data_IF_371316303639
#
_entry.id   IF_371316303639
#
_cell.length_a   1.000
_cell.length_b   1.000
_cell.length_c   1.000
_cell.angle_alpha   90.00
_cell.angle_beta   90.00
_cell.angle_gamma   90.00
#
_symmetry.space_group_name_H-M   'P 1'
#
loop_
_entity.id
_entity.type
_entity.pdbx_description
1 polymer ?
#
# COMPACT_ATOMS: atom_id res chain seq x y z
N UNK A 1 -4.87 1.98 10.60
CA UNK A 1 -4.98 3.11 10.11
C UNK A 1 -3.27 3.85 10.02
N UNK A 2 -3.52 3.41 8.77
CA UNK A 2 -2.04 4.53 8.32
C UNK A 2 -1.83 5.74 8.97
N UNK A 3 -0.88 6.36 9.53
CA UNK A 3 -0.66 7.73 10.11
C UNK A 3 -0.52 8.55 8.72
N UNK A 4 -0.30 9.90 9.11
CA UNK A 4 0.46 10.43 8.07
C UNK A 4 2.38 10.58 7.98
N UNK A 5 2.46 10.06 9.34
CA UNK A 5 4.04 9.94 9.11
C UNK A 5 4.42 8.08 8.43
N UNK A 6 3.32 7.67 8.04
CA UNK A 6 3.78 6.36 7.88
C UNK A 6 3.46 6.93 6.04
N UNK A 7 2.80 7.81 5.61
CA UNK A 7 2.35 8.17 3.87
C UNK A 7 3.33 8.79 4.12
N UNK A 8 4.20 9.71 4.73
CA UNK A 8 5.45 10.60 4.62
C UNK A 8 6.39 9.44 4.38
N UNK A 9 6.63 8.49 5.20
CA UNK A 9 7.56 7.51 4.94
C UNK A 9 7.84 6.29 4.65
N UNK A 10 6.75 5.83 3.02
CA UNK A 10 6.76 5.39 2.13
C UNK A 10 7.56 5.35 1.09
N UNK A 11 8.57 4.40 1.26
CA UNK A 11 9.32 4.01 0.03
C UNK A 11 8.53 4.12 -1.68
N UNK A 12 9.15 4.69 -2.43
CA UNK A 12 8.60 4.96 -3.47
C UNK A 12 9.69 3.82 -4.85
N UNK A 13 9.07 2.22 -4.57
CA UNK A 13 10.27 1.53 -5.12
C UNK A 13 9.92 1.28 -6.34
N UNK A 14 8.74 1.75 -7.18
CA UNK A 14 8.75 1.74 -8.63
C UNK A 14 9.06 2.69 -9.33
N UNK A 15 9.81 3.48 -9.28
CA UNK A 15 10.32 5.05 -9.87
C UNK A 15 11.69 5.10 -10.12
N UNK A 16 12.01 5.35 -11.52
CA UNK A 16 13.68 5.43 -11.15
C UNK A 16 14.15 6.72 -10.92
N UNK A 17 14.13 7.02 -9.47
CA UNK A 17 14.01 7.85 -8.32
C UNK A 17 15.16 7.61 -7.43
N UNK A 18 15.39 8.64 -7.41
CA UNK A 18 16.90 8.65 -6.47
C UNK A 18 16.29 9.47 -5.25
N UNK A 19 16.07 8.93 -4.10
CA UNK A 19 15.55 9.70 -2.70
C UNK A 19 16.85 9.81 -1.82
N UNK A 20 16.90 11.15 -1.26
CA UNK A 20 17.87 11.66 0.09
C UNK A 20 16.61 12.04 0.92
N UNK A 21 17.27 11.77 2.27
CA UNK A 21 17.01 12.53 2.88
C UNK A 21 17.52 13.30 4.19
N UNK A 22 17.20 14.77 4.53
CA UNK A 22 17.85 15.66 4.94
C UNK A 22 16.74 16.12 6.15
N UNK A 23 17.19 16.92 6.84
CA UNK A 23 16.54 18.09 8.11
C UNK A 23 16.83 19.16 7.88
N UNK A 24 15.62 20.04 7.81
CA UNK A 24 16.29 21.55 8.48
C UNK A 24 15.93 21.78 9.64
N UNK A 25 16.47 22.75 10.52
CA UNK A 25 16.84 23.14 12.00
C UNK A 25 16.34 24.55 11.36
N UNK A 26 15.33 24.88 12.02
CA UNK A 26 14.16 26.31 12.17
C UNK A 26 14.82 26.42 13.36
N UNK A 27 14.83 26.57 14.19
CA UNK A 27 15.40 26.69 15.62
C UNK A 27 16.22 25.87 16.46
N UNK A 28 17.03 26.19 17.25
CA UNK A 28 17.51 25.07 18.61
C UNK A 28 16.99 23.39 18.57
N UNK A 29 15.48 23.41 18.72
CA UNK A 29 14.61 23.05 18.91
C UNK A 29 13.62 22.45 17.99
N UNK A 30 13.88 22.83 16.36
CA UNK A 30 12.65 22.12 15.65
C UNK A 30 13.51 22.12 14.77
N UNK A 31 13.41 20.26 14.48
CA UNK A 31 13.95 19.84 12.81
C UNK A 31 13.02 19.41 12.33
N UNK A 32 12.77 19.67 11.13
CA UNK A 32 11.88 19.24 10.23
C UNK A 32 12.24 18.52 9.46
N UNK A 33 11.71 16.87 9.34
CA UNK A 33 12.20 16.13 8.09
C UNK A 33 12.02 16.57 6.83
N UNK A 34 12.88 16.37 5.74
CA UNK A 34 12.65 16.60 4.39
C UNK A 34 12.93 15.14 3.87
N UNK A 35 12.30 15.01 2.96
CA UNK A 35 12.55 13.85 1.83
C UNK A 35 13.27 14.85 0.36
N UNK A 36 14.33 14.39 -0.50
CA UNK A 36 13.88 15.34 -1.55
C UNK A 36 14.32 13.70 -2.90
N UNK A 37 13.67 14.35 -3.80
CA UNK A 37 13.43 12.88 -4.86
C UNK A 37 13.72 13.75 -6.12
N UNK A 38 14.15 12.73 -7.03
CA UNK A 38 14.68 13.18 -8.18
C UNK A 38 14.51 11.97 -9.23
N UNK A 39 13.85 12.72 -10.16
CA UNK A 39 13.48 11.37 -10.65
C UNK A 39 13.87 11.55 -12.20
N UNK A 40 14.46 10.44 -12.87
CA UNK A 40 15.45 10.26 -13.53
C UNK A 40 14.62 10.19 -15.05
N UNK A 41 13.22 9.36 -14.68
CA UNK A 41 12.58 9.21 -16.19
C UNK A 41 12.37 10.29 -16.45
N UNK A 42 11.61 11.40 -15.96
CA UNK A 42 10.97 12.58 -16.39
C UNK A 42 12.00 14.16 -16.36
N UNK A 43 13.35 13.20 -15.95
CA UNK A 43 13.91 14.77 -15.40
C UNK A 43 14.11 15.88 -14.50
N UNK A 44 13.10 15.33 -13.75
CA UNK A 44 12.70 16.85 -12.04
C UNK A 44 13.11 16.17 -10.88
N UNK A 45 12.91 17.36 -10.36
CA UNK A 45 13.47 16.78 -8.99
C UNK A 45 11.85 17.72 -7.77
N UNK A 46 12.00 17.37 -6.97
CA UNK A 46 10.48 17.79 -6.35
C UNK A 46 11.16 17.23 -4.41
N UNK A 47 10.26 17.73 -3.49
CA UNK A 47 10.47 17.04 -2.36
C UNK A 47 9.30 16.95 -1.35
N UNK A 48 9.48 16.48 -0.08
CA UNK A 48 8.29 16.43 1.01
C UNK A 48 9.17 17.22 1.94
N UNK A 49 8.20 17.82 2.67
CA UNK A 49 8.51 18.64 4.39
C UNK A 49 7.24 17.71 5.35
N UNK A 50 7.39 17.39 6.37
CA UNK A 50 6.88 16.44 7.42
C UNK A 50 6.73 17.96 8.61
N UNK A 51 5.78 18.22 9.20
CA UNK A 51 5.75 19.04 9.61
C UNK A 51 4.74 18.71 10.95
N UNK A 52 5.31 19.02 12.62
CA UNK A 52 4.42 18.14 13.42
C UNK A 52 3.50 19.60 13.87
N UNK A 53 2.55 18.74 15.05
CA UNK A 53 1.71 19.21 15.76
C UNK A 53 1.75 20.81 16.06
N UNK A 54 0.88 21.64 15.23
CA UNK A 54 1.27 23.16 15.37
C UNK A 54 0.04 23.93 15.70
N UNK A 55 -0.22 25.36 16.44
CA UNK A 55 -1.26 25.86 17.02
C UNK A 55 -1.53 26.93 15.67
N UNK A 56 -0.42 27.12 14.72
CA UNK A 56 -1.28 27.64 13.80
C UNK A 56 0.06 27.46 12.79
N UNK A 57 -0.53 26.19 12.01
CA UNK A 57 -0.29 25.28 10.74
C UNK A 57 -0.25 26.20 9.53
N UNK A 58 -1.14 26.80 9.53
CA UNK A 58 -1.12 28.01 8.00
C UNK A 58 -0.02 28.82 8.09
N UNK A 59 0.03 29.29 8.91
CA UNK A 59 1.04 30.74 9.09
C UNK A 59 2.04 30.11 8.79
N UNK A 60 2.87 29.10 9.47
CA UNK A 60 3.66 28.57 9.33
C UNK A 60 4.38 27.81 7.96
N UNK A 61 3.34 27.14 7.34
CA UNK A 61 3.52 26.98 5.66
C UNK A 61 3.27 28.18 5.09
N UNK A 62 2.86 29.41 5.52
CA UNK A 62 2.80 30.45 4.38
C UNK A 62 4.49 31.02 5.01
N UNK A 63 4.63 31.22 6.20
CA UNK A 63 6.14 31.50 6.06
C UNK A 63 7.31 30.37 5.67
N UNK A 64 6.90 29.24 5.26
CA UNK A 64 7.75 28.89 4.60
C UNK A 64 8.22 28.69 3.35
N UNK A 65 6.92 29.00 2.82
CA UNK A 65 6.67 29.21 1.01
C UNK A 65 7.51 30.84 0.84
N UNK A 66 6.98 31.72 1.93
CA UNK A 66 7.49 33.27 1.70
C UNK A 66 9.52 33.38 2.00
N UNK A 67 9.72 32.48 2.61
CA UNK A 67 11.21 32.55 2.88
C UNK A 67 11.82 31.92 1.70
N UNK A 68 13.59 31.80 2.01
CA UNK A 68 14.23 31.27 0.88
C UNK A 68 14.42 29.99 1.07
N UNK A 69 13.67 29.78 2.51
CA UNK A 69 13.89 27.77 2.51
C UNK A 69 13.63 26.89 1.20
N UNK A 70 12.94 27.17 0.16
CA UNK A 70 12.69 26.24 -1.07
C UNK A 70 13.80 26.60 -1.99
N UNK A 71 14.41 27.32 -2.22
CA UNK A 71 15.95 27.70 -2.31
C UNK A 71 17.10 26.95 -1.77
N UNK A 72 16.56 26.67 -0.62
CA UNK A 72 17.98 26.52 0.44
C UNK A 72 17.86 25.11 -0.15
N UNK A 73 16.63 23.95 0.14
CA UNK A 73 16.85 22.82 0.06
C UNK A 73 17.13 22.21 -1.74
N UNK A 74 16.22 22.88 -2.40
CA UNK A 74 16.67 23.16 -4.14
C UNK A 74 18.26 22.90 -4.15
N UNK A 75 19.31 23.76 -3.37
CA UNK A 75 20.53 24.01 -3.39
C UNK A 75 21.40 22.77 -3.41
N UNK A 76 20.27 22.22 -1.66
CA UNK A 76 20.96 21.34 -1.35
C UNK A 76 20.46 19.45 -1.87
N UNK A 77 19.86 19.46 -2.45
CA UNK A 77 19.97 18.57 -3.56
C UNK A 77 21.24 17.71 -3.72
N UNK A 78 21.27 16.33 -4.10
CA UNK A 78 22.31 15.67 -4.25
C UNK A 78 22.92 15.97 -5.45
N UNK A 79 24.09 15.56 -6.17
CA UNK A 79 24.89 15.95 -7.45
C UNK A 79 25.36 14.72 -7.77
N UNK A 80 24.93 13.54 -8.21
CA UNK A 80 25.53 13.02 -8.58
C UNK A 80 25.14 12.45 -10.06
N UNK A 81 26.91 11.60 -10.64
CA UNK A 81 26.66 11.20 -12.08
C UNK A 81 26.00 9.81 -12.10
N UNK A 82 24.75 9.42 -12.43
CA UNK A 82 24.73 7.63 -12.67
C UNK A 82 24.90 7.57 -14.04
N UNK A 83 25.33 6.12 -14.37
CA UNK A 83 25.83 5.96 -15.31
C UNK A 83 25.48 4.80 -15.27
N UNK A 84 24.92 3.72 -16.39
CA UNK A 84 24.38 2.38 -16.73
C UNK A 84 25.63 1.31 -17.07
N UNK A 85 25.45 0.37 -16.71
CA UNK A 85 26.51 -0.55 -17.61
C UNK A 85 26.21 -0.85 -19.08
N UNK A 86 25.26 -0.14 -19.70
CA UNK A 86 24.57 -0.18 -21.21
C UNK A 86 25.31 0.91 -21.87
N UNK A 87 26.24 0.21 -22.64
CA UNK A 87 26.89 1.32 -23.36
C UNK A 87 26.22 1.93 -24.45
N UNK A 88 24.48 2.54 -24.87
CA UNK A 88 23.49 2.72 -25.19
C UNK A 88 22.62 4.07 -24.55
N UNK A 89 22.88 3.64 -23.22
CA UNK A 89 22.48 4.86 -21.81
C UNK A 89 23.36 5.51 -21.98
N UNK A 90 23.29 7.32 -22.30
CA UNK A 90 24.41 8.58 -21.70
C UNK A 90 24.01 8.85 -19.92
N UNK A 91 25.74 9.04 -19.40
CA UNK A 91 25.20 9.39 -18.13
C UNK A 91 24.49 10.18 -17.60
N UNK A 92 23.69 10.11 -16.14
CA UNK A 92 22.94 11.40 -16.23
C UNK A 92 23.18 11.96 -14.94
N UNK A 93 23.57 13.50 -15.31
CA UNK A 93 24.11 13.96 -14.19
C UNK A 93 22.80 14.52 -13.00
N UNK A 94 22.56 14.68 -11.74
CA UNK A 94 21.49 14.72 -11.42
C UNK A 94 21.09 16.10 -11.08
N UNK A 95 22.53 16.62 -11.12
CA UNK A 95 22.79 18.29 -11.57
C UNK A 95 21.70 19.06 -12.36
N UNK A 96 21.29 18.43 -13.65
CA UNK A 96 20.48 18.91 -14.62
C UNK A 96 19.81 18.84 -14.08
N UNK A 97 18.64 17.93 -13.52
CA UNK A 97 17.15 18.21 -13.21
C UNK A 97 16.77 19.32 -12.49
N UNK A 98 15.44 19.75 -13.41
CA UNK A 98 15.04 20.81 -13.19
C UNK A 98 14.33 20.99 -11.85
N UNK A 99 14.06 21.99 -10.69
CA UNK A 99 13.30 21.57 -9.96
C UNK A 99 12.31 21.96 -10.23
N UNK A 100 10.72 20.95 -10.56
CA UNK A 100 9.67 21.32 -10.63
C UNK A 100 8.78 22.23 -10.03
N UNK A 101 9.18 22.52 -8.97
CA UNK A 101 8.24 23.46 -7.80
C UNK A 101 7.44 22.50 -7.49
N UNK A 102 7.47 21.59 -7.76
CA UNK A 102 6.45 21.10 -6.92
C UNK A 102 6.66 20.71 -5.25
N UNK A 103 6.22 20.68 -4.21
CA UNK A 103 6.70 20.42 -2.54
C UNK A 103 5.42 20.08 -1.95
N UNK A 104 5.40 18.78 -1.40
CA UNK A 104 4.32 17.70 -0.33
C UNK A 104 4.51 18.31 0.69
N UNK A 105 3.47 18.92 1.77
CA UNK A 105 3.75 19.20 3.22
C UNK A 105 2.62 17.87 4.11
N UNK A 106 3.62 17.16 4.79
CA UNK A 106 2.68 16.43 5.64
C UNK A 106 2.55 16.98 6.85
N UNK A 107 1.23 17.44 7.33
CA UNK A 107 1.25 17.58 8.80
C UNK A 107 0.26 16.68 9.81
N UNK A 108 0.80 17.27 10.88
CA UNK A 108 0.10 16.84 11.78
C UNK A 108 -0.90 17.36 12.45
N UNK A 109 -1.76 18.42 11.82
CA UNK A 109 -2.28 19.14 11.75
C UNK A 109 -3.65 18.78 10.40
N UNK A 110 -4.61 19.27 10.58
CA UNK A 110 -5.73 19.87 9.92
C UNK A 110 -5.70 21.07 9.47
N UNK A 111 -5.66 21.29 7.71
CA UNK A 111 -6.23 22.64 7.63
C UNK A 111 -7.67 22.45 6.80
N UNK A 112 -8.15 23.94 6.94
CA UNK A 112 -9.71 23.60 5.99
C UNK A 112 -9.16 24.24 4.89
N UNK A 113 -10.43 24.09 3.56
CA UNK A 113 -10.32 23.75 2.35
C UNK A 113 -10.31 25.05 2.15
N UNK A 114 -10.28 26.53 2.51
CA UNK A 114 -9.70 27.77 2.82
C UNK A 114 -8.58 27.94 2.68
N UNK A 115 -7.91 27.67 3.84
CA UNK A 115 -6.44 27.49 4.18
C UNK A 115 -5.89 27.07 3.13
N UNK A 116 -5.71 26.05 2.87
CA UNK A 116 -5.41 25.13 1.46
C UNK A 116 -5.51 26.13 0.79
N UNK A 117 -6.72 26.50 -0.13
CA UNK A 117 -6.77 27.13 -1.00
C UNK A 117 -5.82 28.87 -1.13
N UNK A 118 -5.60 29.24 -0.03
CA UNK A 118 -4.96 30.25 0.46
C UNK A 118 -3.29 29.99 0.15
N UNK A 119 -2.86 28.85 0.80
CA UNK A 119 -1.68 28.14 0.50
C UNK A 119 -1.20 28.06 -0.88
N UNK A 120 -2.35 27.28 -1.40
CA UNK A 120 -2.28 27.28 -2.93
C UNK A 120 -1.96 28.51 -3.93
N UNK A 121 -2.75 29.26 -3.68
CA UNK A 121 -2.79 31.04 -4.12
C UNK A 121 -1.13 31.96 -3.40
N UNK A 122 -0.77 31.33 -2.39
CA UNK A 122 0.53 32.04 -2.10
C UNK A 122 1.80 31.04 -2.40
N UNK A 123 1.88 29.90 -3.20
CA UNK A 123 2.81 29.47 -3.59
C UNK A 123 2.92 28.97 -4.67
N UNK A 124 1.62 29.39 -5.50
CA UNK A 124 1.36 30.01 -7.17
C UNK A 124 2.37 31.36 -7.61
N UNK A 125 2.11 32.20 -6.89
CA UNK A 125 3.15 33.83 -6.84
C UNK A 125 4.53 33.50 -7.01
N UNK A 126 4.84 32.12 -6.22
CA UNK A 126 6.54 32.04 -6.62
C UNK A 126 6.67 30.75 -7.84
N UNK A 127 5.49 30.21 -8.58
CA UNK A 127 6.06 29.30 -9.13
C UNK A 127 6.09 27.93 -8.50
N UNK A 128 5.36 27.34 -7.03
CA UNK A 128 5.39 26.37 -6.41
C UNK A 128 3.82 26.10 -6.25
N UNK A 129 4.24 24.55 -6.67
CA UNK A 129 2.83 24.36 -6.46
C UNK A 129 2.69 22.77 -5.28
N UNK A 130 1.75 23.67 -4.83
CA UNK A 130 2.28 22.64 -2.70
C UNK A 130 0.73 21.86 -2.93
N UNK A 131 1.41 20.84 -2.13
CA UNK A 131 0.21 19.92 -1.65
C UNK A 131 0.17 19.96 0.47
N UNK A 132 -1.23 20.00 0.60
CA UNK A 132 -1.19 19.74 2.26
C UNK A 132 -2.06 18.02 2.23
N UNK A 133 -0.99 17.23 3.02
CA UNK A 133 -1.77 16.21 3.46
C UNK A 133 -1.48 16.40 5.09
N UNK A 134 -3.06 16.40 5.67
CA UNK A 134 -3.21 16.16 7.12
C UNK A 134 -3.38 15.00 7.65
N UNK A 135 -4.32 14.56 8.87
CA UNK A 135 -4.54 13.55 9.50
C UNK A 135 -5.73 12.76 8.76
N UNK A 136 -6.68 14.22 8.23
CA UNK A 136 -8.01 13.90 7.82
C UNK A 136 -8.08 12.70 6.19
N UNK A 137 -6.89 13.57 5.27
CA UNK A 137 -6.36 12.61 4.05
C UNK A 137 -5.79 11.07 4.23
N UNK A 138 -5.02 11.26 5.87
CA UNK A 138 -4.74 10.54 6.16
C UNK A 138 -5.35 8.92 6.36
N UNK A 139 -6.40 9.72 6.91
CA UNK A 139 -7.63 8.29 7.20
C UNK A 139 -8.42 8.55 6.13
N UNK A 140 -9.11 9.44 5.29
CA UNK A 140 -9.32 9.03 3.91
C UNK A 140 -8.55 8.01 3.06
N UNK A 141 -7.33 8.43 2.65
CA UNK A 141 -5.66 7.13 1.86
C UNK A 141 -6.11 5.99 2.34
N UNK A 142 -5.97 5.94 3.94
CA UNK A 142 -6.06 4.63 4.47
C UNK A 142 -7.72 3.81 4.23
N UNK A 143 -8.63 4.77 4.22
CA UNK A 143 -9.61 4.47 4.09
C UNK A 143 -9.86 3.32 2.58
N UNK A 144 -9.10 4.24 1.46
CA UNK A 144 -9.40 3.87 -0.30
C UNK A 144 -8.45 2.71 0.06
N UNK A 145 -7.26 2.75 0.97
CA UNK A 145 -6.14 1.36 0.47
C UNK A 145 -6.14 0.35 1.41
N UNK A 146 -7.91 0.37 1.54
CA UNK A 146 -8.02 -0.50 2.78
C UNK A 146 -8.09 -1.71 2.10
N UNK A 147 -7.68 -3.12 2.24
CA UNK A 147 -7.36 -3.78 0.96
C UNK A 147 -9.24 -4.79 1.21
N UNK A 148 -10.05 -5.20 0.43
CA UNK A 148 -11.34 -5.77 0.62
C UNK A 148 -11.00 -6.77 0.88
N UNK A 149 -10.17 -7.80 0.60
CA UNK A 149 -10.15 -9.00 0.83
C UNK A 149 -9.06 -9.13 1.15
N UNK A 150 -8.62 -10.00 1.93
CA UNK A 150 -7.46 -11.22 1.60
C UNK A 150 -6.84 -12.70 1.05
N UNK A 151 -5.97 -13.22 0.36
CA UNK A 151 -5.67 -14.24 0.12
C UNK A 151 -4.88 -15.25 1.09
N UNK A 152 -5.46 -16.02 1.68
CA UNK A 152 -5.35 -16.89 2.81
C UNK A 152 -4.55 -18.46 1.86
N UNK A 153 -3.40 -18.72 1.97
CA UNK A 153 -2.94 -19.84 0.94
C UNK A 153 -1.61 -20.37 1.74
N UNK A 154 -1.64 -21.92 1.00
CA UNK A 154 0.14 -22.39 1.52
C UNK A 154 1.62 -21.48 1.00
N UNK A 155 2.18 -21.23 1.79
CA UNK A 155 3.27 -20.60 1.22
C UNK A 155 4.02 -21.18 -0.58
N UNK A 156 4.03 -22.70 -0.09
CA UNK A 156 4.34 -23.33 -1.54
C UNK A 156 3.86 -22.81 -2.64
N UNK A 157 2.21 -22.16 -2.84
CA UNK A 157 1.16 -21.90 -3.91
C UNK A 157 1.75 -20.23 -3.96
N UNK A 158 2.38 -19.91 -3.26
CA UNK A 158 2.53 -18.06 -3.42
C UNK A 158 3.10 -17.79 -4.82
N UNK A 159 3.85 -18.45 -5.60
CA UNK A 159 3.87 -17.84 -6.73
C UNK A 159 3.28 -18.61 -7.73
N UNK A 160 3.40 -19.29 -7.53
CA UNK A 160 2.22 -20.01 -9.05
C UNK A 160 0.57 -19.53 -8.94
N UNK A 161 -0.01 -19.40 -7.40
CA UNK A 161 -1.32 -19.02 -7.15
C UNK A 161 -2.08 -18.32 -6.97
N UNK A 162 -1.29 -17.39 -6.10
CA UNK A 162 -1.67 -16.10 -5.12
C UNK A 162 -1.10 -15.11 -5.78
N UNK A 163 0.26 -15.06 -6.15
CA UNK A 163 0.53 -14.04 -6.49
C UNK A 163 -0.47 -13.23 -7.79
N UNK A 164 -0.72 -14.84 -8.87
CA UNK A 164 -1.14 -14.14 -10.25
C UNK A 164 -2.78 -14.06 -9.54
N UNK A 165 -3.01 -14.37 -9.25
CA UNK A 165 -4.24 -14.16 -8.45
C UNK A 165 -4.50 -12.22 -8.08
N UNK A 166 -3.76 -12.11 -6.50
CA UNK A 166 -3.61 -10.78 -6.54
C UNK A 166 -3.51 -9.65 -7.29
N UNK A 167 -2.29 -9.95 -7.95
CA UNK A 167 -1.76 -9.14 -9.17
C UNK A 167 -3.27 -8.93 -9.92
N UNK A 168 -4.05 -9.98 -10.37
CA UNK A 168 -5.25 -9.59 -11.27
C UNK A 168 -6.09 -9.07 -10.76
N UNK A 169 -6.90 -9.05 -9.75
CA UNK A 169 -7.43 -9.13 -8.62
C UNK A 169 -7.35 -7.28 -8.15
N UNK A 170 -5.88 -6.84 -8.38
CA UNK A 170 -5.63 -5.30 -8.17
C UNK A 170 -5.81 -4.80 -9.61
N UNK A 171 -5.67 -5.38 -10.36
CA UNK A 171 -5.78 -4.47 -12.38
C UNK A 171 -7.40 -4.45 -12.58
N UNK A 172 -8.00 -5.34 -11.45
CA UNK A 172 -9.61 -4.66 -11.76
C UNK A 172 -9.75 -4.09 -10.48
N UNK A 173 -9.15 -3.08 -9.71
CA UNK A 173 -9.67 -2.69 -8.53
C UNK A 173 -10.20 -3.00 -7.82
N UNK A 174 -9.61 -4.29 -7.32
CA UNK A 174 -9.93 -4.43 -5.78
C UNK A 174 -8.40 -5.16 -5.32
N UNK A 175 -8.43 -4.15 -4.19
CA UNK A 175 -6.89 -4.47 -3.68
C UNK A 175 -7.02 -5.49 -2.86
N UNK A 176 -5.78 -6.31 -2.67
CA UNK A 176 -6.02 -7.37 -1.62
C UNK A 176 -4.97 -7.92 -1.06
N UNK A 177 -5.05 -8.38 0.22
CA UNK A 177 -3.70 -8.86 1.27
C UNK A 177 -3.50 -10.14 0.66
N UNK A 178 -2.12 -10.55 0.57
CA UNK A 178 -1.34 -12.15 0.07
C UNK A 178 -0.21 -12.53 0.83
N UNK A 179 0.64 -11.72 0.63
CA UNK A 179 1.92 -12.02 1.48
C UNK A 179 1.58 -11.91 3.05
N UNK A 180 1.33 -11.33 3.62
CA UNK A 180 1.04 -11.25 5.08
C UNK A 180 0.31 -12.54 5.65
N UNK A 181 -0.48 -13.59 4.77
CA UNK A 181 -1.36 -14.16 5.15
C UNK A 181 -1.31 -15.72 4.27
N UNK A 182 0.49 -15.62 4.01
CA UNK A 182 1.28 -16.91 3.13
C UNK A 182 1.27 -17.80 4.42
N UNK A 183 0.70 -18.87 4.40
CA UNK A 183 0.73 -19.68 5.42
C UNK A 183 2.21 -20.95 5.42
N UNK A 184 3.01 -20.87 6.53
CA UNK A 184 4.38 -20.92 6.66
C UNK A 184 3.96 -22.78 7.58
N UNK A 185 4.83 -23.70 7.16
CA UNK A 185 4.86 -24.58 8.51
C UNK A 185 4.91 -24.07 9.54
N UNK A 186 3.68 -24.52 10.79
CA UNK A 186 3.98 -24.09 11.91
C UNK A 186 3.25 -22.77 12.38
N UNK A 187 2.51 -22.48 11.59
CA UNK A 187 1.49 -21.25 11.73
C UNK A 187 0.54 -21.90 12.04
N UNK A 188 -0.36 -20.97 13.09
CA UNK A 188 -1.94 -21.16 13.08
C UNK A 188 -2.71 -20.36 11.75
N UNK A 189 -3.42 -21.21 11.36
CA UNK A 189 -4.30 -20.91 10.18
C UNK A 189 -5.17 -19.55 10.83
N UNK A 190 -5.94 -20.75 12.34
CA UNK A 190 -6.81 -19.61 12.67
C UNK A 190 -6.75 -17.97 13.32
N UNK A 191 -5.19 -17.88 13.80
CA UNK A 191 -4.42 -16.81 14.10
C UNK A 191 -4.33 -15.45 12.77
N UNK A 192 -3.86 -16.16 11.71
CA UNK A 192 -4.11 -15.46 9.79
C UNK A 192 -5.34 -15.31 9.76
N UNK A 193 -5.98 -16.29 9.89
CA UNK A 193 -7.90 -16.13 9.17
C UNK A 193 -8.13 -15.09 10.11
N UNK A 194 -8.53 -15.08 11.57
CA UNK A 194 -9.20 -14.16 12.32
C UNK A 194 -8.52 -12.87 12.26
N UNK A 195 -6.72 -12.30 12.17
CA UNK A 195 -6.44 -10.98 11.90
C UNK A 195 -6.48 -10.45 10.13
N UNK A 196 -7.46 -11.66 9.36
CA UNK A 196 -7.10 -10.84 8.03
C UNK A 196 -8.54 -10.58 8.02
N UNK A 197 -9.54 -11.31 8.84
CA UNK A 197 -10.79 -11.09 9.09
C UNK A 197 -11.30 -9.63 9.60
N UNK A 198 -10.80 -9.46 10.73
CA UNK A 198 -10.70 -7.92 11.50
C UNK A 198 -10.17 -6.93 10.53
N UNK A 199 -9.34 -6.99 9.49
CA UNK A 199 -8.61 -6.08 8.57
C UNK A 199 -9.46 -5.98 7.04
N UNK A 200 -10.19 -7.12 6.76
CA UNK A 200 -11.42 -7.61 5.74
C UNK A 200 -12.60 -8.05 5.46
N UNK A 201 -13.39 -7.83 4.34
CA UNK A 201 -14.72 -7.75 4.39
C UNK A 201 -14.49 -9.46 3.75
N UNK A 202 -13.84 -9.79 3.32
CA UNK A 202 -13.54 -11.25 2.51
C UNK A 202 -12.35 -12.13 2.74
N UNK A 203 -12.31 -13.34 2.88
CA UNK A 203 -11.47 -14.36 2.76
C UNK A 203 -11.02 -15.31 1.57
N UNK A 204 -10.45 -14.96 1.07
CA UNK A 204 -10.15 -15.36 -0.70
C UNK A 204 -9.09 -16.80 0.23
N UNK A 205 -9.50 -18.19 0.21
CA UNK A 205 -9.00 -19.33 0.46
C UNK A 205 -8.85 -20.24 -0.78
N UNK A 206 -7.74 -20.32 -1.35
CA UNK A 206 -6.69 -21.25 -2.01
C UNK A 206 -6.69 -22.42 -1.56
N UNK A 207 -7.91 -23.69 -1.97
CA UNK A 207 -7.18 -24.84 -1.84
C UNK A 207 -6.55 -25.39 -2.56
N UNK A 208 -5.35 -26.27 -2.16
CA UNK A 208 -4.59 -27.09 -3.16
C UNK A 208 -4.16 -27.71 -2.14
N UNK A 209 -3.52 -29.28 -3.07
CA UNK A 209 -2.92 -30.21 -2.48
C UNK A 209 -2.04 -29.93 -1.23
N UNK A 210 -1.03 -28.85 -1.43
CA UNK A 210 -0.50 -28.02 -0.13
C UNK A 210 -0.95 -28.04 0.71
N UNK A 211 -2.13 -26.79 0.44
CA UNK A 211 -3.06 -26.71 1.66
C UNK A 211 -3.64 -27.97 2.55
N UNK A 212 -4.32 -29.10 1.58
CA UNK A 212 -4.78 -30.64 2.51
C UNK A 212 -3.79 -31.40 3.10
N UNK A 213 -2.94 -30.93 3.00
CA UNK A 213 -1.44 -31.71 3.24
C UNK A 213 -0.81 -31.03 4.24
N UNK A 214 -1.16 -30.35 5.01
CA UNK A 214 -0.10 -28.71 5.64
C UNK A 214 -0.56 -29.48 7.03
N UNK A 215 0.69 -30.41 7.87
CA UNK A 215 0.49 -30.85 9.38
C UNK A 215 0.33 -29.81 9.94
N UNK A 216 0.69 -28.66 9.80
CA UNK A 216 0.01 -27.08 11.11
C UNK A 216 -1.16 -26.59 10.94
N UNK A 217 -2.16 -27.79 10.32
CA UNK A 217 -3.39 -27.26 10.64
C UNK A 217 -4.47 -28.50 11.30
N UNK A 218 -5.27 -28.59 12.45
CA UNK A 218 -6.07 -29.22 12.32
C UNK A 218 -7.19 -29.05 11.64
N UNK A 219 -8.06 -29.95 11.42
CA UNK A 219 -8.65 -30.52 10.96
C UNK A 219 -9.87 -29.34 12.27
N UNK A 220 -9.70 -29.41 13.15
CA UNK A 220 -10.70 -29.05 14.32
C UNK A 220 -10.80 -27.64 14.77
N UNK A 221 -9.64 -27.16 14.33
CA UNK A 221 -8.83 -25.83 13.91
C UNK A 221 -9.83 -24.80 12.80
N UNK A 222 -9.88 -25.67 11.70
CA UNK A 222 -10.12 -25.15 10.52
C UNK A 222 -11.50 -24.86 10.91
N UNK A 223 -12.91 -25.89 11.20
CA UNK A 223 -13.69 -26.22 11.56
C UNK A 223 -14.35 -25.43 12.93
N UNK A 224 -13.13 -24.77 13.58
CA UNK A 224 -14.12 -24.07 14.71
C UNK A 224 -13.58 -22.58 14.64
N UNK A 225 -13.66 -21.76 13.40
CA UNK A 225 -12.93 -20.63 12.77
C UNK A 225 -13.69 -20.49 11.85
N UNK A 226 -14.56 -21.25 11.04
CA UNK A 226 -15.30 -21.27 9.86
C UNK A 226 -17.28 -21.25 10.78
N UNK A 227 -17.44 -21.73 11.90
CA UNK A 227 -18.50 -22.34 12.16
C UNK A 227 -19.16 -21.05 12.99
N UNK A 228 -18.46 -20.28 13.89
CA UNK A 228 -19.16 -19.18 14.43
C UNK A 228 -18.91 -17.82 14.51
N UNK A 229 -17.71 -17.46 13.61
CA UNK A 229 -17.37 -16.24 13.44
C UNK A 229 -17.07 -15.37 12.48
N UNK A 230 -17.00 -15.82 11.35
CA UNK A 230 -17.33 -15.53 9.84
C UNK A 230 -18.62 -15.41 9.43
N UNK A 231 -19.48 -16.45 9.84
CA UNK A 231 -20.71 -16.54 9.36
C UNK A 231 -21.91 -15.41 10.34
N UNK A 232 -21.55 -15.16 12.20
CA UNK A 232 -22.22 -14.15 12.70
C UNK A 232 -21.66 -12.51 12.32
N UNK A 233 -20.73 -12.50 11.50
CA UNK A 233 -19.92 -11.13 11.09
C UNK A 233 -20.35 -10.55 9.59
N UNK A 234 -21.19 -11.15 9.11
CA UNK A 234 -21.18 -10.72 7.72
C UNK A 234 -20.49 -11.47 6.53
N UNK A 235 -18.69 -11.62 6.95
CA UNK A 235 -17.88 -11.74 6.14
C UNK A 235 -17.94 -12.89 5.56
N UNK A 236 -17.58 -13.51 3.67
CA UNK A 236 -17.60 -14.18 3.67
C UNK A 236 -16.64 -14.71 3.04
N UNK A 237 -16.17 -16.16 3.07
CA UNK A 237 -15.52 -16.65 2.66
C UNK A 237 -15.12 -17.34 1.12
N UNK A 238 -14.32 -17.12 0.21
CA UNK A 238 -14.66 -17.16 -1.30
C UNK A 238 -13.27 -18.11 -1.24
N UNK A 239 -13.65 -19.85 -1.79
CA UNK A 239 -12.98 -20.96 -1.77
C UNK A 239 -12.32 -20.74 -3.34
N UNK A 240 -11.20 -21.17 -3.55
CA UNK A 240 -10.78 -21.47 -4.96
C UNK A 240 -9.49 -22.92 -4.73
N UNK A 241 -10.58 -23.70 -5.75
CA UNK A 241 -9.66 -24.59 -5.43
C UNK A 241 -8.70 -24.97 -7.24
N UNK A 242 -7.94 -25.63 -7.08
CA UNK A 242 -6.44 -25.93 -7.74
C UNK A 242 -6.39 -27.18 -7.54
N UNK A 243 -6.29 -28.52 -8.71
CA UNK A 243 -5.41 -29.62 -8.42
C UNK A 243 -6.29 -30.60 -7.34
N UNK A 244 -7.47 -30.31 -6.53
CA UNK A 244 -8.28 -30.99 -5.65
C UNK A 244 -9.38 -31.62 -6.02
N UNK A 245 -9.67 -32.48 -5.56
CA UNK A 245 -11.23 -33.19 -6.13
C UNK A 245 -11.97 -32.83 -4.72
N UNK A 246 -13.44 -32.89 -5.15
CA UNK A 246 -14.75 -32.54 -4.21
C UNK A 246 -14.60 -33.70 -2.88
N UNK A 247 -13.71 -35.17 -3.37
CA UNK A 247 -13.87 -36.13 -2.25
C UNK A 247 -12.54 -35.78 -1.29
N UNK A 248 -11.39 -35.12 -1.91
CA UNK A 248 -10.34 -34.72 -1.43
C UNK A 248 -10.73 -33.63 0.03
N UNK A 249 -11.40 -32.53 -0.50
CA UNK A 249 -11.59 -31.25 0.43
C UNK A 249 -12.55 -31.94 1.28
N UNK A 250 -13.98 -32.98 1.07
CA UNK A 250 -14.74 -33.26 1.86
C UNK A 250 -14.76 -33.71 3.00
N UNK A 251 -13.02 -34.79 2.62
CA UNK A 251 -12.15 -35.86 3.61
C UNK A 251 -11.70 -34.62 4.61
N UNK A 252 -11.39 -33.38 4.35
CA UNK A 252 -10.31 -32.16 4.66
C UNK A 252 -11.33 -31.35 5.93
N UNK A 253 -12.80 -30.77 4.91
CA UNK A 253 -13.67 -30.05 5.73
C UNK A 253 -14.68 -30.36 4.80
N UNK A 254 -16.08 -31.12 5.42
CA UNK A 254 -17.38 -31.18 5.08
C UNK A 254 -18.05 -29.36 4.70
N UNK A 255 -17.71 -28.77 5.13
CA UNK A 255 -18.25 -27.60 5.34
C UNK A 255 -18.10 -26.27 4.31
N UNK A 256 -16.83 -26.92 3.76
CA UNK A 256 -16.04 -26.52 1.99
C UNK A 256 -16.93 -26.88 1.17
N UNK A 257 -17.19 -27.86 0.62
CA UNK A 257 -17.84 -28.96 -0.39
C UNK A 257 -18.92 -28.06 -0.65
N UNK A 258 -19.52 -27.41 0.63
CA UNK A 258 -21.10 -26.69 0.25
C UNK A 258 -21.55 -25.69 -0.47
N UNK A 259 -20.29 -24.87 -0.30
CA UNK A 259 -19.61 -23.91 -0.98
C UNK A 259 -19.51 -23.98 -2.31
N UNK A 260 -19.87 -22.37 -3.13
CA UNK A 260 -19.59 -22.82 -4.61
C UNK A 260 -18.06 -22.40 -4.54
N UNK A 261 -17.52 -22.96 -5.24
CA UNK A 261 -15.96 -22.76 -5.39
C UNK A 261 -15.78 -22.58 -6.85
N UNK A 262 -14.80 -21.35 -6.77
CA UNK A 262 -13.84 -20.92 -8.42
C UNK A 262 -13.33 -22.21 -8.49
N UNK A 263 -12.67 -22.98 -9.47
CA UNK A 263 -11.89 -24.04 -10.07
C UNK A 263 -11.12 -23.22 -10.68
N UNK A 264 -9.40 -23.02 -10.24
CA UNK A 264 -8.48 -22.88 -11.47
C UNK A 264 -8.61 -23.05 -12.36
N UNK A 265 -8.63 -24.46 -12.64
CA UNK A 265 -8.87 -24.83 -14.58
C UNK A 265 -9.86 -24.11 -15.21
N UNK A 266 -10.64 -22.85 -14.41
CA UNK A 266 -11.86 -21.63 -15.44
C UNK A 266 -10.45 -20.82 -16.04
N UNK A 267 -9.07 -20.52 -15.54
CA UNK A 267 -8.37 -19.46 -15.47
C UNK A 267 -8.68 -18.20 -14.83
N UNK A 268 -7.16 -17.69 -14.16
CA UNK A 268 -7.40 -16.41 -13.49
C UNK A 268 -7.97 -15.52 -14.11
N UNK A 269 -8.33 -15.12 -14.85
CA UNK A 269 -8.93 -14.07 -15.41
C UNK A 269 -10.73 -14.08 -15.10
N UNK A 270 -11.06 -15.47 -15.37
CA UNK A 270 -12.58 -15.76 -15.05
C UNK A 270 -12.69 -15.58 -13.35
N UNK A 271 -12.01 -16.53 -12.93
CA UNK A 271 -12.04 -16.38 -11.42
C UNK A 271 -11.72 -14.90 -10.72
N UNK A 272 -10.80 -14.47 -11.28
CA UNK A 272 -10.50 -12.80 -10.96
C UNK A 272 -11.85 -12.05 -11.08
N UNK A 273 -12.38 -12.06 -11.96
CA UNK A 273 -13.88 -11.80 -13.06
C UNK A 273 -15.08 -12.45 -11.68
N UNK A 274 -15.03 -13.20 -11.25
CA UNK A 274 -16.35 -13.63 -10.16
C UNK A 274 -16.22 -13.26 -8.98
N UNK A 275 -14.84 -13.11 -8.77
CA UNK A 275 -14.39 -12.72 -7.17
C UNK A 275 -14.63 -11.42 -7.18
N UNK A 276 -14.28 -10.65 -8.01
CA UNK A 276 -14.70 -9.46 -8.23
C UNK A 276 -16.36 -8.91 -8.12
N UNK A 277 -17.05 -9.64 -9.02
CA UNK A 277 -18.66 -9.71 -8.54
C UNK A 277 -18.91 -9.56 -7.56
N UNK A 278 -18.38 -10.53 -6.83
CA UNK A 278 -18.79 -10.66 -5.59
C UNK A 278 -18.17 -9.90 -4.21
N UNK A 279 -17.50 -9.52 -4.20
CA UNK A 279 -17.02 -8.77 -3.58
C UNK A 279 -17.39 -7.56 -3.60
N UNK A 280 -17.94 -6.77 -4.61
CA UNK A 280 -18.66 -5.64 -4.78
C UNK A 280 -19.89 -5.77 -5.50
N UNK A 281 -20.60 -6.75 -5.04
CA UNK A 281 -21.75 -6.83 -4.95
C UNK A 281 -23.01 -7.58 -4.88
#
# INVERSE_FOLDING_TARGET
MASINDYFSIDNKHNITIESKSSLSLNDDTILPIRMFQNLAVGASYFAIRIPALDKPLDFCLGLLRSNLVDSVVKALPKAVISSNRPTLHPINTAELAFCGRIYIYSETDLSQKEIDLMHSEGLKRGLFVEYFGPSWAKERSAMEKPLAFISHDSRDTEAIAMPLALKLSGLGIPVWFDEFSLKLGDSLRESIEKGIKETDFCILIITRNFLTNDGWTKAEFNSVFTKEIIKQKKVMLPVWHDVSKEEVYEYSPSLVDRLAAKWSEGVDSIAAKLRNRING
#
